data_IF_310707208661
#
_entry.id   IF_310707208661
#
_cell.length_a   1.000
_cell.length_b   1.000
_cell.length_c   1.000
_cell.angle_alpha   90.00
_cell.angle_beta   90.00
_cell.angle_gamma   90.00
#
_symmetry.space_group_name_H-M   'P 1'
#
loop_
_entity.id
_entity.type
_entity.pdbx_description
1 polymer ?
#
# COMPACT_ATOMS: atom_id res chain seq x y z
N UNK A 1 -12.31 -28.48 2.80
CA UNK A 1 -11.55 -26.76 2.47
C UNK A 1 -12.57 -25.92 2.84
N UNK A 2 -12.39 -24.66 3.77
CA UNK A 2 -13.45 -23.85 4.18
C UNK A 2 -13.41 -22.58 2.78
N UNK A 3 -14.85 -22.95 2.51
CA UNK A 3 -15.21 -21.61 1.84
C UNK A 3 -15.44 -20.28 2.92
N UNK A 4 -14.42 -19.32 2.39
CA UNK A 4 -14.81 -17.68 2.93
C UNK A 4 -15.61 -17.08 2.08
N UNK A 5 -16.39 -16.74 2.75
CA UNK A 5 -17.57 -15.28 2.11
C UNK A 5 -16.80 -13.87 2.15
N UNK A 6 -16.10 -13.34 1.82
CA UNK A 6 -15.54 -11.82 2.05
C UNK A 6 -16.32 -11.01 0.73
N UNK A 7 -17.02 -10.16 1.13
CA UNK A 7 -17.07 -9.11 0.06
C UNK A 7 -16.32 -7.73 -0.29
N UNK A 8 -15.73 -7.80 -1.63
CA UNK A 8 -14.47 -7.69 -2.13
C UNK A 8 -14.62 -6.89 -3.69
N UNK A 9 -13.87 -5.82 -3.92
CA UNK A 9 -14.20 -5.04 -4.87
C UNK A 9 -12.28 -4.36 -5.59
N UNK A 10 -12.13 -4.42 -6.24
CA UNK A 10 -10.73 -3.74 -6.67
C UNK A 10 -11.17 -2.53 -7.67
N UNK A 11 -10.28 -1.10 -6.64
CA UNK A 11 -10.76 -0.06 -7.34
C UNK A 11 -9.50 0.01 -8.70
N UNK A 12 -9.26 0.06 -9.67
CA UNK A 12 -8.53 0.09 -10.97
C UNK A 12 -8.54 1.29 -11.69
N UNK A 13 -7.63 1.39 -12.36
CA UNK A 13 -7.95 2.69 -13.76
C UNK A 13 -7.29 2.45 -14.83
N UNK A 14 -7.59 3.38 -16.01
CA UNK A 14 -7.07 3.14 -17.35
C UNK A 14 -5.30 3.07 -16.95
N UNK A 15 -5.01 4.32 -16.23
CA UNK A 15 -3.66 4.78 -16.04
C UNK A 15 -3.26 5.29 -15.00
N UNK A 16 -1.75 5.57 -14.55
CA UNK A 16 -1.48 6.40 -13.46
C UNK A 16 -2.24 7.72 -13.14
N UNK A 17 -2.53 8.43 -12.00
CA UNK A 17 -3.00 9.71 -11.87
C UNK A 17 -4.37 10.01 -12.29
N UNK A 18 -5.21 8.61 -12.59
CA UNK A 18 -6.77 9.00 -12.99
C UNK A 18 -7.82 8.94 -11.73
N UNK A 19 -6.91 8.92 -10.12
CA UNK A 19 -7.82 9.06 -9.56
C UNK A 19 -8.32 7.66 -8.49
N UNK A 20 -7.74 6.59 -8.76
CA UNK A 20 -7.52 5.36 -7.62
C UNK A 20 -7.67 5.55 -6.36
N UNK A 21 -6.26 6.51 -5.80
CA UNK A 21 -6.14 6.34 -4.39
C UNK A 21 -7.43 7.23 -3.62
N UNK A 22 -7.79 8.70 -4.14
CA UNK A 22 -8.72 9.43 -3.95
C UNK A 22 -10.01 8.89 -3.79
N UNK A 23 -9.98 8.12 -4.85
CA UNK A 23 -11.37 6.99 -4.80
C UNK A 23 -11.68 5.61 -3.81
N UNK A 24 -10.40 4.79 -3.74
CA UNK A 24 -10.13 3.79 -2.74
C UNK A 24 -10.03 4.45 -1.42
N UNK A 25 -9.20 5.03 -1.13
CA UNK A 25 -9.14 5.99 0.02
C UNK A 25 -10.51 6.32 0.85
N UNK A 26 -11.04 7.61 -0.13
CA UNK A 26 -12.72 7.88 -0.22
C UNK A 26 -13.60 6.77 0.03
N UNK A 27 -13.64 5.65 -0.22
CA UNK A 27 -14.75 4.43 -0.30
C UNK A 27 -14.54 4.37 1.58
N UNK A 28 -12.77 3.79 1.49
CA UNK A 28 -12.57 2.65 2.66
C UNK A 28 -13.34 3.66 3.92
N UNK A 29 -13.32 5.10 3.75
CA UNK A 29 -13.41 6.44 4.90
C UNK A 29 -15.04 6.00 4.66
N UNK A 30 -16.14 6.22 3.47
CA UNK A 30 -17.20 6.43 3.52
C UNK A 30 -18.06 4.95 4.30
N UNK A 31 -17.53 3.93 3.71
CA UNK A 31 -18.00 2.60 4.21
C UNK A 31 -17.63 2.32 5.75
N UNK A 32 -16.74 2.83 6.16
CA UNK A 32 -16.74 2.99 7.72
C UNK A 32 -17.09 4.14 8.61
N UNK A 33 -17.40 5.42 7.95
CA UNK A 33 -18.60 6.25 8.69
C UNK A 33 -19.70 5.93 8.80
N UNK A 34 -20.65 4.81 7.63
CA UNK A 34 -21.49 3.46 8.01
C UNK A 34 -21.45 2.66 8.42
N UNK A 35 -20.57 2.71 9.55
CA UNK A 35 -20.15 1.46 10.45
C UNK A 35 -19.74 0.28 9.68
N UNK A 36 -19.43 0.09 8.66
CA UNK A 36 -18.56 -1.27 8.24
C UNK A 36 -17.09 -1.21 8.25
N UNK A 37 -16.70 -2.62 8.85
CA UNK A 37 -15.54 -2.72 9.13
C UNK A 37 -15.29 -3.31 7.41
N UNK A 38 -13.92 -2.39 6.85
CA UNK A 38 -13.37 -2.37 5.94
C UNK A 38 -12.03 -3.10 5.94
N UNK A 39 -11.97 -4.10 5.17
CA UNK A 39 -10.51 -4.42 4.71
C UNK A 39 -9.71 -3.89 3.93
N UNK A 40 -8.64 -2.89 4.28
CA UNK A 40 -7.55 -1.72 3.26
C UNK A 40 -6.99 -3.19 2.11
N UNK A 41 -6.36 -3.08 1.08
CA UNK A 41 -5.60 -3.83 0.48
C UNK A 41 -4.91 -2.87 -0.76
N UNK A 42 -3.32 -2.80 -1.17
CA UNK A 42 -3.27 -2.42 -2.18
C UNK A 42 -2.19 -3.47 -3.12
N UNK A 43 -2.84 -3.32 -4.50
CA UNK A 43 -2.03 -4.16 -5.11
C UNK A 43 -0.21 -3.52 -5.46
N UNK A 44 0.43 -4.69 -5.77
CA UNK A 44 2.02 -3.92 -5.65
C UNK A 44 2.94 -3.71 -4.12
N UNK A 45 3.66 -3.19 -4.03
CA UNK A 45 4.81 -3.24 -3.08
C UNK A 45 4.98 -1.87 -2.59
N UNK A 46 3.61 -0.72 -2.78
CA UNK A 46 3.80 0.77 -2.44
C UNK A 46 3.40 0.90 -0.95
N UNK A 47 4.20 1.70 0.03
CA UNK A 47 4.15 1.78 1.27
C UNK A 47 3.62 3.03 1.37
N UNK A 48 3.13 3.82 0.60
CA UNK A 48 2.56 5.25 0.69
C UNK A 48 0.99 4.98 1.28
N UNK A 49 0.63 4.33 -0.04
CA UNK A 49 -1.17 4.60 0.07
C UNK A 49 -1.71 3.50 1.39
N UNK A 50 -0.84 2.73 1.45
CA UNK A 50 -1.37 1.78 2.90
C UNK A 50 -1.47 2.66 4.03
N UNK A 51 -0.50 3.31 4.06
CA UNK A 51 -0.76 4.61 4.93
C UNK A 51 -2.14 5.10 5.25
N UNK A 52 -2.78 5.69 4.25
CA UNK A 52 -3.89 6.71 4.16
C UNK A 52 -4.79 5.33 4.22
N UNK A 53 -4.89 4.35 3.36
CA UNK A 53 -6.20 2.71 3.63
C UNK A 53 -6.03 2.75 5.10
N UNK A 54 -5.21 3.01 5.78
CA UNK A 54 -5.09 2.31 7.56
C UNK A 54 -5.29 3.45 7.94
N UNK A 55 -5.52 4.57 7.89
CA UNK A 55 -6.35 5.65 8.57
C UNK A 55 -7.73 5.67 8.18
N UNK A 56 -7.82 5.82 6.74
CA UNK A 56 -9.21 5.41 6.61
C UNK A 56 -10.39 4.06 7.06
N UNK A 57 -9.93 3.38 6.85
CA UNK A 57 -9.90 1.90 7.81
C UNK A 57 -9.90 1.53 9.34
N UNK A 58 -9.00 2.56 10.10
CA UNK A 58 -8.61 2.71 11.50
C UNK A 58 -7.74 1.09 11.48
N UNK A 59 -7.35 0.32 10.66
CA UNK A 59 -6.30 -0.53 10.50
C UNK A 59 -5.88 -1.05 10.04
N UNK A 60 -4.19 -2.05 9.89
CA UNK A 60 -3.51 -1.84 9.03
C UNK A 60 -3.97 -1.92 7.47
N UNK A 61 -3.40 -0.85 6.61
CA UNK A 61 -3.31 -1.42 5.30
C UNK A 61 -2.56 -2.28 4.89
N UNK A 62 -2.48 -3.44 3.60
CA UNK A 62 -2.14 -4.63 3.19
C UNK A 62 -1.49 -4.40 2.03
N UNK A 63 -0.57 -5.05 1.48
CA UNK A 63 -0.12 -5.18 0.19
C UNK A 63 -0.29 -6.81 -0.38
N UNK A 64 -0.52 -6.65 -1.59
CA UNK A 64 -0.81 -8.22 -2.43
C UNK A 64 0.07 -7.66 -3.63
N UNK A 65 1.65 -8.71 -3.27
CA UNK A 65 2.26 -8.65 -4.95
C UNK A 65 2.46 -9.65 -4.78
N UNK A 66 2.29 -10.08 -6.32
CA UNK A 66 2.43 -11.83 -6.24
C UNK A 66 3.79 -11.76 -6.62
N UNK A 67 4.44 -10.77 -7.14
CA UNK A 67 5.92 -11.00 -7.36
C UNK A 67 6.78 -10.99 -6.53
N UNK A 68 6.40 -10.39 -4.81
CA UNK A 68 6.90 -10.61 -3.77
C UNK A 68 6.88 -11.80 -3.10
N UNK A 69 5.48 -12.33 -2.94
CA UNK A 69 5.63 -13.07 -2.10
C UNK A 69 4.90 -14.53 -2.77
N UNK A 70 4.32 -14.64 -4.27
CA UNK A 70 3.94 -15.58 -4.88
C UNK A 70 2.54 -15.71 -4.97
N UNK A 71 2.28 -16.15 -5.93
CA UNK A 71 0.41 -16.21 -6.53
C UNK A 71 -0.12 -16.97 -5.16
N UNK A 72 0.73 -18.16 -4.92
CA UNK A 72 -0.67 -18.93 -4.30
C UNK A 72 -0.64 -18.29 -2.53
N UNK A 73 0.13 -17.15 -2.35
CA UNK A 73 -0.17 -16.46 -1.05
C UNK A 73 -1.15 -15.41 -1.37
N UNK A 74 -1.38 -14.91 -2.38
CA UNK A 74 -2.70 -13.44 -2.36
C UNK A 74 -3.60 -13.53 -1.71
N UNK A 75 -4.17 -15.22 -1.91
CA UNK A 75 -5.66 -15.18 -1.21
C UNK A 75 -5.55 -15.49 0.15
N UNK A 76 -4.69 -16.53 0.67
CA UNK A 76 -4.23 -16.43 2.31
C UNK A 76 -3.92 -15.06 3.09
N UNK A 77 -3.35 -14.29 2.30
CA UNK A 77 -2.88 -12.82 2.88
C UNK A 77 -3.89 -12.06 3.17
N UNK A 78 -4.87 -11.77 1.84
CA UNK A 78 -6.09 -11.13 1.82
C UNK A 78 -7.19 -11.67 2.86
N UNK A 79 -7.17 -13.19 3.10
CA UNK A 79 -8.24 -13.67 3.60
C UNK A 79 -8.12 -13.07 5.23
N UNK A 80 -6.34 -13.36 6.00
CA UNK A 80 -5.82 -12.95 6.92
C UNK A 80 -5.85 -11.19 7.42
N UNK A 81 -5.80 -10.67 6.57
CA UNK A 81 -6.52 -9.27 6.36
C UNK A 81 -7.62 -8.99 6.66
N UNK A 82 -8.88 -9.65 6.11
CA UNK A 82 -10.09 -9.08 5.92
C UNK A 82 -11.01 -10.29 6.98
N UNK A 83 -9.73 -10.47 7.83
CA UNK A 83 -10.47 -11.47 9.24
C UNK A 83 -11.25 -10.36 9.68
N UNK A 84 -12.67 -10.95 10.35
CA UNK A 84 -13.78 -10.13 10.48
C UNK A 84 -14.13 -8.82 10.21
N UNK A 85 -13.77 -8.66 8.95
CA UNK A 85 -14.12 -7.12 7.94
C UNK A 85 -15.68 -7.74 7.30
N UNK A 86 -16.09 -7.06 7.02
CA UNK A 86 -17.93 -7.01 6.42
C UNK A 86 -17.30 -6.76 4.42
N UNK A 87 -16.39 -5.48 4.85
CA UNK A 87 -16.13 -5.96 3.08
C UNK A 87 -14.74 -5.35 2.67
N UNK A 88 -14.00 -5.91 1.74
CA UNK A 88 -12.95 -5.57 1.63
C UNK A 88 -12.50 -4.75 -0.26
N UNK A 89 -11.61 -3.45 0.37
CA UNK A 89 -11.53 -2.72 -0.79
C UNK A 89 -9.99 -3.01 -1.45
N UNK A 90 -9.57 -3.53 -2.50
CA UNK A 90 -8.17 -3.29 -2.89
C UNK A 90 -8.02 -2.21 -3.84
N UNK A 91 -7.01 -1.28 -3.37
CA UNK A 91 -6.30 -0.16 -4.61
C UNK A 91 -4.95 -0.88 -5.80
N UNK A 92 -5.64 -0.98 -6.40
CA UNK A 92 -4.63 -1.52 -8.18
C UNK A 92 -3.38 -0.46 -7.82
N UNK A 93 -2.42 -0.55 -8.97
CA UNK A 93 -1.11 -0.14 -8.95
C UNK A 93 -1.52 0.25 -10.65
N UNK A 94 -0.58 1.58 -11.02
CA UNK A 94 -0.63 2.22 -12.36
C UNK A 94 -1.80 2.04 -13.07
N UNK A 95 -2.12 1.22 -14.25
CA UNK A 95 -3.29 0.88 -15.33
C UNK A 95 -3.47 -0.28 -15.02
N UNK A 96 -4.79 -0.86 -14.83
CA UNK A 96 -5.06 -1.94 -15.06
C UNK A 96 -4.89 -3.11 -14.89
N UNK A 97 -4.09 -3.20 -16.61
CA UNK A 97 -3.34 -4.59 -16.89
C UNK A 97 -1.50 -4.29 -17.21
N UNK A 98 -1.06 -2.93 -16.39
CA UNK A 98 0.47 -3.24 -16.44
C UNK A 98 0.51 -3.52 -15.13
N UNK A 99 1.70 -4.35 -16.08
CA UNK A 99 2.70 -5.49 -14.33
C UNK A 99 3.54 -5.27 -14.69
N UNK A 100 4.85 -6.58 -14.52
CA UNK A 100 5.89 -6.50 -14.83
C UNK A 100 6.39 -6.85 -16.07
N UNK A 101 7.19 -5.88 -16.62
CA UNK A 101 7.69 -5.87 -18.27
C UNK A 101 6.84 -5.84 -18.92
N UNK A 102 6.43 -6.55 -19.80
CA UNK A 102 5.25 -6.62 -21.08
C UNK A 102 4.49 -7.72 -20.88
N UNK A 103 4.41 -8.03 -19.37
CA UNK A 103 3.43 -9.38 -19.25
C UNK A 103 2.14 -8.69 -18.06
N UNK A 104 1.27 -8.89 -18.47
CA UNK A 104 0.35 -9.26 -17.14
C UNK A 104 0.31 -9.57 -15.84
N UNK A 105 1.66 -10.15 -15.70
CA UNK A 105 2.19 -10.96 -14.39
C UNK A 105 2.32 -9.47 -13.03
N UNK A 106 1.95 -9.95 -11.57
CA UNK A 106 1.53 -8.61 -11.13
C UNK A 106 1.07 -7.52 -11.14
N UNK A 107 0.01 -7.23 -11.96
CA UNK A 107 -0.65 -6.66 -12.49
C UNK A 107 -2.30 -6.08 -11.38
N UNK A 108 -3.21 -4.81 -11.61
CA UNK A 108 -3.53 -5.04 -10.84
C UNK A 108 -5.08 -6.18 -11.52
N UNK A 109 -4.76 -6.36 -13.23
CA UNK A 109 -5.87 -7.31 -13.15
C UNK A 109 -5.36 -8.67 -13.21
N UNK A 110 -4.10 -9.11 -12.78
CA UNK A 110 -3.50 -10.12 -12.30
C UNK A 110 -4.33 -10.84 -11.04
N UNK A 111 -4.23 -9.78 -10.06
CA UNK A 111 -4.39 -9.81 -8.43
C UNK A 111 -5.77 -9.69 -8.47
N UNK A 112 -6.67 -9.10 -9.91
CA UNK A 112 -8.29 -9.28 -9.33
C UNK A 112 -8.87 -10.47 -9.36
N UNK A 113 -8.02 -11.31 -11.01
CA UNK A 113 -8.35 -12.40 -11.06
C UNK A 113 -8.27 -14.05 -9.81
N UNK A 114 -7.07 -13.38 -9.46
CA UNK A 114 -6.44 -14.16 -8.03
C UNK A 114 -7.47 -14.16 -6.97
N UNK A 115 -8.02 -13.32 -6.42
CA UNK A 115 -9.58 -12.82 -5.80
C UNK A 115 -10.75 -13.09 -6.44
N UNK A 116 -10.85 -13.47 -7.47
CA UNK A 116 -11.87 -13.36 -8.46
C UNK A 116 -12.95 -12.20 -7.86
N UNK A 117 -12.74 -11.36 -7.62
CA UNK A 117 -12.71 -10.08 -7.12
C UNK A 117 -13.35 -9.29 -8.77
N UNK A 118 -14.20 -8.73 -8.50
CA UNK A 118 -15.15 -7.05 -9.68
C UNK A 118 -14.19 -5.69 -9.61
N UNK A 119 -14.27 -5.70 -10.59
CA UNK A 119 -13.18 -4.63 -10.49
C UNK A 119 -14.25 -3.34 -10.82
N UNK A 120 -13.67 -2.25 -10.17
CA UNK A 120 -14.89 -0.47 -10.11
C UNK A 120 -13.38 0.13 -11.01
N UNK A 121 -13.95 0.22 -11.95
CA UNK A 121 -12.46 0.91 -12.98
C UNK A 121 -12.59 2.46 -12.56
N UNK A 122 -12.00 3.46 -12.12
CA UNK A 122 -11.72 4.89 -12.04
C UNK A 122 -11.66 5.56 -13.57
N UNK A 123 -12.44 5.91 -13.88
CA UNK A 123 -11.72 6.79 -15.23
C UNK A 123 -11.98 8.44 -15.01
N UNK A 124 -10.67 8.95 -15.48
CA UNK A 124 -10.64 10.52 -15.89
C UNK A 124 -11.43 10.63 -16.37
N UNK A 125 -12.70 11.49 -16.56
CA UNK A 125 -13.70 11.82 -17.37
C UNK A 125 -12.99 13.42 -17.93
N UNK A 126 -11.80 13.81 -17.35
CA UNK A 126 -11.79 15.81 -17.30
C UNK A 126 -11.54 15.87 -19.33
N UNK A 127 -11.33 15.08 -20.13
CA UNK A 127 -11.43 15.82 -21.42
C UNK A 127 -12.05 14.66 -22.17
N UNK A 128 -12.87 13.74 -21.80
CA UNK A 128 -13.88 12.70 -22.31
C UNK A 128 -15.26 13.37 -22.12
N UNK A 129 -16.19 12.44 -23.32
CA UNK A 129 -17.50 12.45 -23.86
C UNK A 129 -18.10 11.30 -23.54
N UNK A 130 -18.56 11.52 -24.95
CA UNK A 130 -19.25 9.85 -25.36
C UNK A 130 -18.02 9.02 -25.64
N UNK A 131 -16.69 9.55 -26.01
CA UNK A 131 -15.62 8.66 -26.02
C UNK A 131 -15.05 7.57 -24.76
N UNK A 132 -15.59 8.15 -23.48
CA UNK A 132 -15.28 7.40 -22.46
C UNK A 132 -16.08 6.05 -22.78
N UNK A 133 -17.03 5.95 -23.29
CA UNK A 133 -17.71 4.20 -23.27
C UNK A 133 -16.46 3.82 -24.37
N UNK A 134 -16.43 3.78 -25.19
CA UNK A 134 -15.02 3.23 -26.09
C UNK A 134 -13.77 2.79 -24.59
N UNK A 135 -13.17 3.51 -24.61
CA UNK A 135 -12.07 3.61 -23.14
C UNK A 135 -12.48 2.15 -22.67
N UNK A 136 -13.63 2.34 -22.28
CA UNK A 136 -14.34 1.55 -20.83
C UNK A 136 -14.36 -0.05 -21.31
N UNK A 137 -15.46 0.27 -22.78
CA UNK A 137 -15.77 -1.36 -23.67
C UNK A 137 -13.81 -2.06 -23.88
N UNK A 138 -13.25 -1.13 -24.29
CA UNK A 138 -12.01 -2.10 -24.33
C UNK A 138 -11.52 -2.50 -22.99
N UNK A 139 -11.05 -1.89 -21.81
CA UNK A 139 -10.85 -2.36 -21.01
C UNK A 139 -11.71 -4.01 -20.23
N UNK A 140 -12.92 -3.61 -20.28
CA UNK A 140 -13.73 -4.31 -20.25
C UNK A 140 -14.17 -5.66 -21.44
N UNK A 141 -13.53 -5.62 -22.43
CA UNK A 141 -13.33 -6.76 -23.16
C UNK A 141 -11.58 -7.39 -23.15
N UNK A 142 -10.43 -6.43 -22.88
CA UNK A 142 -9.12 -6.38 -23.32
C UNK A 142 -8.92 -8.54 -22.84
N UNK A 143 -9.39 -8.79 -21.98
CA UNK A 143 -8.69 -9.49 -20.86
C UNK A 143 -9.78 -10.77 -19.89
N UNK A 144 -10.34 -12.03 -20.77
CA UNK A 144 -11.14 -12.77 -20.41
C UNK A 144 -10.51 -12.87 -18.77
N UNK A 145 -11.92 -13.03 -18.04
CA UNK A 145 -11.60 -13.40 -16.59
C UNK A 145 -11.14 -12.06 -15.56
N UNK A 146 -11.19 -10.96 -16.24
CA UNK A 146 -11.36 -9.75 -15.61
C UNK A 146 -12.90 -9.22 -15.85
N UNK A 147 -13.32 -8.83 -14.55
CA UNK A 147 -14.87 -8.49 -14.98
C UNK A 147 -14.90 -7.21 -14.19
N UNK A 148 -14.61 -6.02 -15.04
CA UNK A 148 -15.03 -4.79 -14.82
C UNK A 148 -17.06 -4.45 -14.86
N UNK A 149 -17.28 -4.41 -13.61
CA UNK A 149 -18.52 -4.08 -12.84
C UNK A 149 -19.09 -3.25 -12.88
N UNK A 150 -18.35 -1.95 -12.89
CA UNK A 150 -18.66 -0.35 -13.21
C UNK A 150 -17.59 0.26 -13.46
N UNK A 151 -18.16 1.77 -13.57
CA UNK A 151 -17.51 2.80 -13.35
C UNK A 151 -17.66 3.82 -12.55
N UNK A 152 -16.51 4.49 -11.83
CA UNK A 152 -16.91 5.48 -11.27
C UNK A 152 -15.96 6.59 -12.05
N UNK A 153 -16.52 7.96 -12.48
CA UNK A 153 -16.19 8.77 -13.43
C UNK A 153 -15.35 9.93 -12.58
N UNK A 154 -14.40 10.58 -12.57
CA UNK A 154 -13.31 10.93 -12.06
C UNK A 154 -13.42 12.19 -12.75
N UNK A 155 -13.12 13.29 -12.19
CA UNK A 155 -12.48 15.07 -12.62
C UNK A 155 -14.13 15.34 -13.15
N UNK A 156 -15.57 15.14 -13.32
CA UNK A 156 -16.37 16.01 -14.13
C UNK A 156 -16.36 17.23 -13.83
N UNK A 157 -16.57 18.01 -15.04
CA UNK A 157 -16.57 19.82 -14.84
C UNK A 157 -17.97 19.97 -15.12
N UNK A 158 -19.18 19.08 -15.03
CA UNK A 158 -20.77 19.96 -14.74
C UNK A 158 -21.60 18.67 -14.91
N UNK A 159 -22.83 19.07 -14.34
CA UNK A 159 -24.10 18.35 -14.51
C UNK A 159 -24.25 17.97 -16.23
N UNK A 160 -24.25 18.70 -17.04
CA UNK A 160 -24.14 18.38 -18.49
C UNK A 160 -23.37 17.42 -18.69
N UNK A 161 -21.99 17.50 -18.55
CA UNK A 161 -20.92 16.47 -18.78
C UNK A 161 -20.76 15.27 -18.26
N UNK A 162 -21.48 15.11 -16.85
CA UNK A 162 -21.86 13.80 -16.16
C UNK A 162 -23.16 13.09 -17.48
N UNK A 163 -24.14 13.87 -17.85
CA UNK A 163 -25.12 12.88 -18.26
C UNK A 163 -24.62 12.00 -19.69
N UNK A 164 -24.25 13.55 -20.38
CA UNK A 164 -23.55 12.99 -21.23
C UNK A 164 -22.61 11.76 -20.85
N UNK A 165 -21.07 11.48 -19.93
CA UNK A 165 -20.94 10.36 -20.10
C UNK A 165 -21.52 9.31 -19.72
N UNK A 166 -22.33 9.54 -18.69
CA UNK A 166 -23.61 8.60 -18.17
C UNK A 166 -24.16 7.27 -19.41
N UNK A 167 -25.08 8.70 -20.22
CA UNK A 167 -25.90 8.18 -21.20
C UNK A 167 -25.10 7.42 -22.26
N UNK A 168 -23.22 7.97 -22.57
CA UNK A 168 -22.43 6.63 -23.33
C UNK A 168 -22.23 5.70 -22.74
N UNK A 169 -22.19 5.51 -21.32
CA UNK A 169 -21.90 3.88 -20.81
C UNK A 169 -22.74 3.41 -20.66
N UNK A 170 -23.89 3.74 -20.33
CA UNK A 170 -25.41 3.04 -20.21
C UNK A 170 -25.30 2.78 -21.42
N UNK A 171 -25.88 3.08 -22.75
CA UNK A 171 -25.79 2.55 -23.69
C UNK A 171 -24.48 1.60 -23.81
N UNK A 172 -23.76 1.07 -23.61
CA UNK A 172 -22.69 0.73 -23.49
C UNK A 172 -22.52 -0.61 -22.75
N UNK A 173 -24.09 -0.57 -21.83
CA UNK A 173 -24.25 -1.40 -20.79
C UNK A 173 -23.44 -1.45 -19.68
N UNK A 174 -22.97 -0.48 -19.68
CA UNK A 174 -22.14 -0.31 -18.44
C UNK A 174 -22.21 0.54 -17.04
N UNK A 175 -22.67 0.23 -16.19
CA UNK A 175 -22.58 0.98 -14.40
C UNK A 175 -21.91 1.79 -14.45
N UNK A 176 -22.57 3.60 -14.03
CA UNK A 176 -22.03 4.32 -13.25
C UNK A 176 -22.22 4.11 -11.86
N UNK A 177 -21.23 3.85 -11.37
CA UNK A 177 -21.53 3.59 -9.90
C UNK A 177 -20.87 4.88 -9.07
N UNK A 178 -20.42 5.85 -9.97
CA UNK A 178 -20.13 7.45 -9.27
C UNK A 178 -20.09 8.34 -10.14
N UNK A 179 -19.72 9.80 -10.03
CA UNK A 179 -19.29 10.93 -10.54
C UNK A 179 -18.26 12.01 -9.86
N UNK A 180 -17.14 11.92 -9.73
CA UNK A 180 -16.51 12.99 -8.66
C UNK A 180 -16.32 14.31 -9.41
N UNK A 181 -16.83 15.10 -8.99
CA UNK A 181 -16.41 16.73 -9.40
C UNK A 181 -15.29 16.67 -9.41
N UNK A 182 -14.49 17.66 -10.46
CA UNK A 182 -13.50 18.07 -10.41
C UNK A 182 -13.39 19.13 -8.74
N UNK A 183 -12.74 18.82 -8.00
CA UNK A 183 -12.44 19.67 -6.77
C UNK A 183 -11.16 20.14 -6.31
N UNK A 184 -10.32 21.26 -6.55
CA UNK A 184 -8.92 21.56 -6.37
C UNK A 184 -8.50 21.66 -4.90
N UNK A 185 -9.62 21.61 -4.21
CA UNK A 185 -9.20 21.24 -3.04
C UNK A 185 -9.29 19.87 -1.70
N UNK A 186 -9.31 19.42 -2.98
CA UNK A 186 -9.21 17.41 -2.56
C UNK A 186 -7.65 16.80 -3.21
N UNK A 187 -6.69 17.95 -3.72
CA UNK A 187 -5.79 18.06 -3.96
C UNK A 187 -4.51 17.25 -3.07
N UNK A 188 -4.23 16.23 -2.81
CA UNK A 188 -2.92 15.60 -1.85
C UNK A 188 -2.10 15.88 -2.01
N UNK A 189 -1.00 16.34 -1.55
CA UNK A 189 0.67 16.50 -1.92
C UNK A 189 1.03 15.65 -1.90
N UNK A 190 2.18 15.41 -3.57
CA UNK A 190 2.72 14.33 -3.78
C UNK A 190 4.22 14.41 -4.01
N UNK A 191 4.69 13.80 -3.58
CA UNK A 191 6.25 13.15 -4.32
C UNK A 191 6.98 12.94 -5.31
N UNK A 192 8.24 12.70 -5.30
CA UNK A 192 8.66 11.90 -6.83
C UNK A 192 8.16 10.03 -7.07
N UNK A 193 7.95 9.37 -5.33
CA UNK A 193 7.10 8.01 -5.25
C UNK A 193 5.85 8.30 -4.98
N UNK A 194 5.06 9.10 -5.28
CA UNK A 194 3.10 9.16 -4.60
C UNK A 194 3.47 10.26 -3.89
N UNK A 195 1.97 10.50 -3.12
CA UNK A 195 1.96 11.08 -2.41
C UNK A 195 3.05 10.78 -1.11
N UNK A 196 2.87 11.90 -0.18
CA UNK A 196 3.58 12.54 1.36
C UNK A 196 3.09 11.48 2.20
N UNK A 197 3.59 11.08 2.82
CA UNK A 197 3.48 9.43 3.70
C UNK A 197 2.32 10.28 4.84
N UNK A 198 1.33 9.26 5.26
CA UNK A 198 0.37 9.55 6.47
C UNK A 198 0.87 10.17 7.70
N UNK A 199 1.91 9.19 8.29
CA UNK A 199 2.57 9.19 9.24
C UNK A 199 3.41 10.96 9.22
N UNK A 200 3.89 11.50 7.80
CA UNK A 200 4.79 12.75 8.03
C UNK A 200 3.57 14.05 8.03
N UNK A 201 2.21 13.84 7.51
CA UNK A 201 1.19 14.69 7.76
C UNK A 201 0.52 14.64 9.43
N UNK A 202 0.48 14.05 9.52
CA UNK A 202 -0.34 13.77 10.98
C UNK A 202 -1.39 13.99 10.72
N UNK A 203 -2.50 15.08 11.48
CA UNK A 203 -3.40 15.45 11.54
C UNK A 203 -4.12 15.72 10.46
N UNK A 204 -3.21 16.37 9.93
CA UNK A 204 -3.34 16.94 8.13
C UNK A 204 -3.99 15.82 7.61
N UNK A 205 -3.46 14.44 7.56
CA UNK A 205 -3.55 13.13 6.44
C UNK A 205 -5.14 12.92 7.28
N UNK A 206 -5.13 12.89 8.19
CA UNK A 206 -6.33 12.21 9.10
C UNK A 206 -7.66 13.33 8.41
N UNK A 207 -8.00 14.45 8.06
CA UNK A 207 -8.61 15.51 7.79
C UNK A 207 -8.43 15.61 6.01
N UNK A 208 -7.59 14.98 5.45
CA UNK A 208 -7.54 14.67 4.06
C UNK A 208 -8.81 13.50 4.28
N UNK A 209 -8.36 12.69 4.65
CA UNK A 209 -9.10 10.94 4.64
C UNK A 209 -10.88 11.34 4.90
N UNK A 210 -10.99 12.14 5.67
CA UNK A 210 -12.26 12.51 5.84
C UNK A 210 -13.23 13.14 5.15
N UNK A 211 -12.15 14.36 4.33
CA UNK A 211 -12.86 14.81 3.19
C UNK A 211 -13.07 14.20 2.18
N UNK A 212 -11.99 13.18 1.34
CA UNK A 212 -12.00 11.69 1.04
C UNK A 212 -13.18 10.98 0.71
N UNK A 213 -13.50 10.72 2.34
CA UNK A 213 -14.62 9.60 2.62
C UNK A 213 -16.05 10.74 2.18
N UNK A 214 -16.37 12.20 2.78
CA UNK A 214 -17.15 13.08 2.16
C UNK A 214 -17.25 13.18 0.73
N UNK A 215 -16.48 13.25 0.05
CA UNK A 215 -16.51 13.39 -1.31
C UNK A 215 -17.11 11.82 -2.24
N UNK A 216 -16.25 11.05 -1.82
CA UNK A 216 -16.90 9.86 -2.14
C UNK A 216 -18.47 9.72 -1.42
N UNK A 217 -18.92 9.45 -0.37
CA UNK A 217 -19.91 9.20 -0.32
C UNK A 217 -21.29 10.29 -0.69
N UNK A 218 -21.02 11.70 -1.15
CA UNK A 218 -21.77 11.97 -2.05
C UNK A 218 -21.58 12.15 -3.73
N UNK A 219 -20.79 11.49 -3.79
CA UNK A 219 -20.46 11.35 -5.30
C UNK A 219 -20.46 10.10 -6.07
N UNK A 220 -20.92 8.44 -5.19
CA UNK A 220 -20.86 7.13 -5.45
C UNK A 220 -22.00 6.77 -4.49
N UNK A 221 -22.95 5.62 -5.35
CA UNK A 221 -23.56 4.93 -4.97
C UNK A 221 -23.24 3.77 -4.25
N UNK A 222 -22.99 4.28 -2.98
CA UNK A 222 -22.02 3.21 -1.84
C UNK A 222 -23.17 1.89 -1.71
N UNK A 223 -24.65 1.84 -2.20
CA UNK A 223 -24.89 0.15 -1.70
C UNK A 223 -24.80 -0.43 -2.78
N UNK A 224 -24.77 0.43 -4.23
CA UNK A 224 -24.33 -0.62 -5.67
C UNK A 224 -23.06 -1.15 -5.57
N UNK A 225 -21.68 -0.24 -5.02
CA UNK A 225 -20.29 -0.36 -4.70
C UNK A 225 -20.30 -2.03 -3.50
N UNK A 226 -21.65 -1.97 -2.56
CA UNK A 226 -21.49 -2.96 -2.10
C UNK A 226 -22.19 -4.22 -2.35
N UNK A 227 -23.01 -4.01 -2.92
CA UNK A 227 -23.94 -5.06 -3.89
C UNK A 227 -23.13 -5.81 -5.23
N UNK A 228 -22.05 -4.89 -5.65
CA UNK A 228 -20.75 -5.17 -6.47
C UNK A 228 -19.82 -6.39 -5.80
N UNK A 229 -19.57 -5.37 -4.52
CA UNK A 229 -18.59 -6.42 -3.94
C UNK A 229 -18.86 -7.95 -3.25
N UNK A 230 -20.21 -7.87 -2.81
CA UNK A 230 -21.00 -8.89 -2.21
C UNK A 230 -21.33 -10.05 -3.70
N UNK A 231 -20.74 -9.98 -5.23
CA UNK A 231 -21.22 -10.76 -5.77
C UNK A 231 -19.78 -11.57 -6.16
N UNK A 232 -18.15 -10.96 -5.40
CA UNK A 232 -17.49 -11.61 -5.52
C UNK A 232 -17.67 -13.18 -5.02
N UNK A 233 -17.32 -14.39 -5.43
CA UNK A 233 -17.62 -15.54 -5.04
C UNK A 233 -16.58 -16.11 -3.72
N UNK A 234 -17.23 -17.26 -3.10
CA UNK A 234 -16.07 -17.43 -2.25
C UNK A 234 -14.99 -17.82 -2.44
N UNK A 235 -13.91 -17.39 -1.69
CA UNK A 235 -12.01 -17.76 -1.87
C UNK A 235 -12.12 -19.42 -0.83
N UNK A 236 -11.33 -19.87 -1.17
CA UNK A 236 -10.96 -21.63 -0.59
C UNK A 236 -9.15 -21.50 -0.60
N UNK A 237 -9.14 -21.82 0.75
CA UNK A 237 -8.59 -22.32 1.35
C UNK A 237 -8.42 -21.67 2.72
N UNK A 238 -7.32 -21.95 3.54
CA UNK A 238 -6.64 -21.29 4.44
C UNK A 238 -6.14 -19.75 4.85
N UNK A 239 -6.71 -18.84 5.54
CA UNK A 239 -6.17 -17.41 6.10
C UNK A 239 -4.64 -17.35 6.30
N UNK A 240 -3.29 -16.86 5.76
CA UNK A 240 -2.32 -16.99 6.23
C UNK A 240 -2.10 -16.68 7.16
N UNK A 241 -1.64 -17.84 8.29
CA UNK A 241 -1.05 -18.04 9.46
C UNK A 241 0.54 -17.62 9.51
N UNK A 242 0.84 -16.82 10.29
CA UNK A 242 2.01 -15.93 10.66
C UNK A 242 3.15 -17.39 11.78
N UNK A 243 2.02 -17.72 11.78
CA UNK A 243 3.02 -18.69 13.45
C UNK A 243 3.01 -20.22 12.57
N UNK A 244 2.88 -20.15 11.60
CA UNK A 244 3.18 -21.29 10.34
C UNK A 244 4.50 -20.96 9.89
N UNK A 245 4.85 -19.58 9.64
CA UNK A 245 5.48 -19.27 8.76
C UNK A 245 7.27 -19.48 9.42
N UNK A 246 7.33 -19.01 10.80
CA UNK A 246 7.81 -18.84 11.76
C UNK A 246 8.51 -19.94 12.60
N UNK A 247 9.53 -20.33 13.03
CA UNK A 247 10.25 -20.77 14.06
C UNK A 247 10.17 -19.62 15.95
N UNK A 248 9.51 -20.47 16.27
CA UNK A 248 9.52 -19.88 17.95
C UNK A 248 11.07 -19.82 18.82
N UNK A 249 11.35 -18.43 18.73
CA UNK A 249 12.73 -18.52 19.49
C UNK A 249 12.39 -18.10 21.01
N UNK A 250 12.86 -18.96 21.80
CA UNK A 250 13.07 -18.92 23.50
C UNK A 250 13.31 -17.47 24.12
N UNK A 251 13.30 -17.29 24.96
CA UNK A 251 13.22 -15.73 25.84
C UNK A 251 12.42 -14.81 25.45
N UNK A 252 11.77 -14.74 24.72
CA UNK A 252 11.07 -13.37 23.83
C UNK A 252 12.04 -12.17 23.90
N UNK A 253 12.88 -12.13 23.02
CA UNK A 253 13.73 -10.96 22.61
C UNK A 253 12.89 -10.10 22.22
N UNK A 254 13.22 -8.72 23.13
CA UNK A 254 12.85 -7.38 22.22
C UNK A 254 13.51 -7.05 21.07
N UNK A 255 12.75 -6.71 19.87
CA UNK A 255 13.45 -6.59 18.71
C UNK A 255 13.04 -4.99 18.52
N UNK A 256 13.55 -4.30 18.44
CA UNK A 256 12.99 -2.78 18.20
C UNK A 256 13.14 -2.26 16.70
N UNK A 257 12.58 -1.62 16.40
CA UNK A 257 11.54 -1.12 15.42
C UNK A 257 11.75 0.47 14.76
N UNK A 258 12.49 0.49 13.81
CA UNK A 258 12.27 1.85 14.02
C UNK A 258 11.04 2.66 12.83
N UNK A 259 10.56 3.34 13.38
CA UNK A 259 9.35 4.07 12.92
C UNK A 259 9.57 5.52 13.22
N UNK A 260 8.25 6.12 12.75
CA UNK A 260 8.05 7.49 13.04
C UNK A 260 7.94 7.96 11.59
N UNK A 261 8.64 9.36 11.51
CA UNK A 261 8.11 10.11 10.46
C UNK A 261 9.11 9.31 8.90
N UNK A 262 10.61 9.57 9.46
CA UNK A 262 11.76 9.04 8.63
C UNK A 262 11.58 7.56 8.55
N UNK A 263 10.67 6.80 8.75
CA UNK A 263 11.42 5.53 8.49
C UNK A 263 9.46 4.91 8.86
N UNK A 264 9.10 5.35 7.50
CA UNK A 264 7.29 4.80 7.59
C UNK A 264 7.16 3.84 6.59
N UNK A 265 8.36 3.26 5.91
CA UNK A 265 7.35 2.21 4.80
C UNK A 265 8.16 0.61 5.45
N UNK A 266 7.11 0.22 6.12
CA UNK A 266 7.17 -1.09 6.23
C UNK A 266 5.49 -1.89 6.31
N UNK A 267 5.90 -3.19 6.06
CA UNK A 267 4.78 -4.34 5.87
C UNK A 267 4.20 -4.51 7.30
N UNK A 268 2.39 -4.47 7.50
CA UNK A 268 1.97 -5.11 8.73
C UNK A 268 2.33 -6.50 8.93
N UNK A 269 2.91 -6.88 7.96
CA UNK A 269 2.95 -8.70 8.30
C UNK A 269 4.64 -8.60 9.16
N UNK A 270 5.29 -7.80 8.92
CA UNK A 270 6.99 -7.65 9.37
C UNK A 270 6.55 -7.77 11.36
N UNK A 271 6.32 -7.18 11.67
CA UNK A 271 5.83 -7.19 12.77
C UNK A 271 4.57 -8.40 13.49
N UNK A 272 3.76 -8.65 12.66
CA UNK A 272 3.27 -10.05 12.83
C UNK A 272 3.88 -11.07 12.82
N UNK A 273 4.87 -11.52 11.94
CA UNK A 273 6.13 -12.66 11.87
C UNK A 273 7.10 -12.33 13.22
N UNK A 274 7.21 -10.98 13.45
CA UNK A 274 8.34 -11.33 14.68
C UNK A 274 7.53 -11.85 15.53
N UNK A 275 6.21 -11.15 16.06
CA UNK A 275 5.26 -11.74 17.17
C UNK A 275 5.28 -13.10 17.31
N UNK A 276 4.91 -13.57 15.83
CA UNK A 276 4.85 -15.10 15.95
C UNK A 276 5.86 -16.40 15.96
N UNK A 277 6.93 -15.39 16.19
CA UNK A 277 8.53 -16.07 16.39
C UNK A 277 8.74 -15.78 17.91
N UNK A 278 7.44 -15.17 18.54
CA UNK A 278 7.71 -15.45 19.93
C UNK A 278 8.56 -13.93 20.53
N UNK A 279 9.24 -12.38 19.48
CA UNK A 279 9.48 -11.48 19.93
C UNK A 279 8.58 -10.51 20.39
N UNK A 280 8.79 -9.70 21.51
CA UNK A 280 7.81 -8.89 21.63
C UNK A 280 8.74 -7.48 21.00
N UNK A 281 7.65 -6.77 20.14
CA UNK A 281 7.88 -5.66 18.61
C UNK A 281 7.76 -4.61 19.72
N UNK A 282 8.95 -3.88 19.99
CA UNK A 282 9.49 -2.29 20.43
C UNK A 282 9.10 -1.34 19.10
N UNK A 283 8.63 -0.03 19.44
CA UNK A 283 9.09 0.81 18.20
C UNK A 283 9.78 1.97 18.70
N UNK A 284 10.53 2.37 18.02
CA UNK A 284 11.58 3.81 18.27
C UNK A 284 11.59 4.47 17.27
N UNK A 285 11.45 6.12 17.61
CA UNK A 285 11.31 7.23 16.44
C UNK A 285 12.71 7.94 16.60
N UNK A 286 13.59 7.77 15.57
CA UNK A 286 14.92 7.95 15.33
C UNK A 286 15.09 9.91 15.32
N UNK A 287 13.81 10.22 15.44
CA UNK A 287 14.18 11.79 15.49
C UNK A 287 13.76 12.31 16.49
N UNK A 288 12.98 11.37 17.64
CA UNK A 288 12.65 11.80 19.43
C UNK A 288 12.91 11.16 20.25
N UNK A 289 13.54 9.77 19.84
CA UNK A 289 14.43 9.22 20.84
C UNK A 289 15.06 9.33 21.18
N UNK A 290 16.15 9.78 22.64
CA UNK A 290 17.30 9.71 22.48
C UNK A 290 18.33 8.22 23.05
N UNK A 291 17.41 6.99 23.11
CA UNK A 291 18.02 5.73 23.59
C UNK A 291 17.25 4.84 22.63
N UNK A 292 17.82 3.99 22.67
CA UNK A 292 17.35 2.26 21.85
C UNK A 292 16.22 1.47 23.07
N UNK A 293 15.21 1.24 22.93
CA UNK A 293 14.19 0.44 23.98
C UNK A 293 15.31 -0.71 24.72
N UNK A 294 14.83 -0.83 25.95
CA UNK A 294 15.82 -1.62 27.14
C UNK A 294 15.50 -2.59 26.50
N UNK A 295 16.43 -3.58 26.60
CA UNK A 295 16.57 -4.77 26.57
C UNK A 295 16.58 -5.66 24.95
N UNK A 296 16.96 -4.49 23.90
CA UNK A 296 16.59 -4.79 22.99
C UNK A 296 17.69 -5.77 22.20
N UNK A 297 17.28 -6.83 21.69
CA UNK A 297 18.27 -8.03 21.24
C UNK A 297 18.41 -7.85 20.06
N UNK A 298 17.65 -7.16 18.68
CA UNK A 298 18.07 -6.65 17.68
C UNK A 298 17.19 -5.81 16.79
N UNK A 299 17.80 -4.87 15.92
CA UNK A 299 17.21 -4.00 15.58
C UNK A 299 16.58 -4.33 13.98
N UNK A 300 15.32 -3.54 13.72
CA UNK A 300 15.20 -3.54 12.43
C UNK A 300 14.53 -2.02 11.81
N UNK A 301 15.34 -1.59 10.34
CA UNK A 301 15.45 -0.08 10.55
C UNK A 301 14.89 0.29 9.03
N UNK A 302 13.88 0.02 8.54
CA UNK A 302 13.46 -0.15 7.28
C UNK A 302 13.31 1.16 6.87
N UNK A 303 12.41 1.48 5.05
CA UNK A 303 12.80 2.32 4.18
C UNK A 303 11.82 3.37 5.09
N UNK A 304 12.10 4.56 4.02
CA UNK A 304 11.33 5.95 4.19
C UNK A 304 11.92 6.86 3.02
N UNK A 305 11.53 8.38 3.95
CA UNK A 305 12.29 9.33 2.95
C UNK A 305 13.37 10.48 4.29
N UNK A 306 14.43 9.76 4.27
CA UNK A 306 15.67 10.10 5.16
C UNK A 306 16.41 11.93 5.03
N UNK A 307 16.03 11.96 3.78
CA UNK A 307 16.45 12.51 3.36
C UNK A 307 15.34 13.85 3.17
N UNK A 308 14.61 14.13 3.53
CA UNK A 308 13.62 14.94 3.96
C UNK A 308 13.95 15.53 5.55
N UNK A 309 14.49 14.44 6.48
CA UNK A 309 14.42 14.58 7.82
C UNK A 309 16.27 14.43 8.14
N UNK A 310 16.69 14.93 7.00
CA UNK A 310 18.57 14.57 7.25
C UNK A 310 18.81 15.04 8.38
N UNK A 311 18.59 16.50 8.32
CA UNK A 311 19.11 17.57 9.60
C UNK A 311 18.50 17.34 10.98
N UNK A 312 17.15 17.03 11.25
CA UNK A 312 16.35 16.12 12.89
C UNK A 312 17.41 14.83 12.76
N UNK A 313 17.98 13.67 12.19
CA UNK A 313 18.24 12.80 11.98
C UNK A 313 20.08 12.88 12.98
N UNK A 314 20.04 13.90 11.53
CA UNK A 314 21.55 14.56 12.37
C UNK A 314 22.20 15.17 13.66
N UNK A 315 20.81 15.98 13.71
CA UNK A 315 20.72 16.35 14.99
C UNK A 315 20.87 15.34 16.44
N UNK A 316 20.23 14.14 16.22
CA UNK A 316 19.67 13.51 17.24
C UNK A 316 21.11 12.78 17.61
N UNK A 317 22.38 13.31 17.78
CA UNK A 317 23.34 12.49 18.50
C UNK A 317 23.44 11.47 19.25
N UNK A 318 22.47 11.59 20.01
CA UNK A 318 22.23 10.16 20.86
C UNK A 318 21.93 9.04 20.58
N UNK A 319 20.81 9.28 19.72
CA UNK A 319 20.14 7.23 19.05
C UNK A 319 21.35 7.34 18.15
N UNK A 320 21.99 7.89 17.36
CA UNK A 320 23.14 8.08 16.10
C UNK A 320 23.93 7.30 16.75
N UNK A 321 24.50 7.69 18.28
CA UNK A 321 25.82 7.20 19.17
C UNK A 321 24.82 5.74 19.38
N UNK A 322 23.97 5.73 19.97
CA UNK A 322 23.35 4.37 20.21
C UNK A 322 23.27 3.41 19.07
N UNK A 323 22.80 3.54 17.98
CA UNK A 323 22.58 2.73 17.23
C UNK A 323 24.12 1.69 16.33
N UNK A 324 24.98 3.79 16.56
CA UNK A 324 26.20 2.81 16.27
C UNK A 324 27.14 1.87 16.92
N UNK A 325 26.68 1.47 18.38
CA UNK A 325 27.34 1.54 19.43
C UNK A 325 26.66 -0.36 19.52
N UNK A 326 25.60 -0.55 18.80
CA UNK A 326 24.12 -1.51 19.00
C UNK A 326 25.29 -2.88 18.76
N UNK A 327 25.25 -3.86 19.69
CA UNK A 327 26.23 -4.86 19.62
C UNK A 327 25.82 -6.19 18.79
N UNK A 328 24.35 -6.09 19.05
CA UNK A 328 23.98 -7.40 18.04
C UNK A 328 23.14 -7.35 17.05
N UNK A 329 21.90 -7.88 16.06
CA UNK A 329 22.19 -8.14 14.65
C UNK A 329 21.31 -6.58 14.76
N UNK A 330 21.74 -5.86 13.07
CA UNK A 330 20.73 -5.10 12.73
C UNK A 330 20.18 -5.38 11.65
N UNK A 331 19.15 -5.05 10.93
CA UNK A 331 18.51 -5.42 9.93
C UNK A 331 18.38 -4.46 8.82
N UNK A 332 18.45 -3.78 8.29
CA UNK A 332 18.76 -2.36 7.43
C UNK A 332 18.96 -2.47 6.14
N UNK A 333 17.20 -1.60 5.67
CA UNK A 333 17.47 -1.53 4.20
C UNK A 333 16.76 -0.41 3.86
N UNK A 334 16.86 0.30 2.19
CA UNK A 334 16.66 1.73 2.06
C UNK A 334 16.87 2.72 2.69
N UNK A 335 16.46 3.67 3.20
CA UNK A 335 16.50 4.46 4.58
C UNK A 335 16.91 4.29 5.34
N UNK A 336 16.56 2.89 6.04
CA UNK A 336 17.78 2.44 7.42
C UNK A 336 19.08 1.96 6.77
N UNK A 337 19.67 1.77 5.17
CA UNK A 337 21.09 1.99 5.02
C UNK A 337 21.52 2.86 5.06
N UNK A 338 21.13 3.73 4.53
CA UNK A 338 21.16 5.28 4.29
C UNK A 338 21.51 6.20 5.74
N UNK A 339 21.08 5.55 6.86
CA UNK A 339 20.87 6.19 8.74
C UNK A 339 21.78 5.36 9.21
N UNK A 340 22.38 4.24 8.55
CA UNK A 340 23.35 3.37 9.26
C UNK A 340 24.90 3.78 8.50
N UNK A 341 24.89 4.72 7.54
CA UNK A 341 26.02 5.16 6.45
C UNK A 341 27.03 6.16 7.61
N UNK A 342 27.63 6.83 7.30
CA UNK A 342 28.90 7.92 7.59
C UNK A 342 28.07 9.28 7.52
N UNK A 343 27.43 9.70 6.54
CA UNK A 343 26.79 10.59 5.95
C UNK A 343 25.99 10.64 4.92
N UNK A 344 24.69 11.14 4.82
CA UNK A 344 23.50 11.80 3.73
C UNK A 344 23.76 12.85 3.51
N UNK A 345 24.06 12.93 2.02
CA UNK A 345 24.16 14.21 1.54
C UNK A 345 24.98 15.10 2.22
N UNK A 346 26.27 15.09 2.80
CA UNK A 346 27.11 15.86 4.02
C UNK A 346 26.07 15.74 5.37
N UNK A 347 25.28 15.66 5.87
CA UNK A 347 24.59 15.44 6.79
C UNK A 347 25.24 14.12 7.87
N UNK A 348 25.92 14.02 8.90
CA UNK A 348 26.58 12.89 9.71
C UNK A 348 24.81 11.98 9.57
N UNK A 349 25.01 10.28 9.61
CA UNK A 349 24.91 9.19 9.80
C UNK A 349 25.34 8.93 11.57
N UNK A 350 24.60 7.48 11.07
CA UNK A 350 25.15 6.35 12.34
C UNK A 350 26.91 5.96 12.11
N UNK A 351 27.43 6.11 10.98
CA UNK A 351 28.80 5.89 10.83
C UNK A 351 28.82 4.34 10.83
N UNK A 352 27.56 3.24 11.17
CA UNK A 352 28.08 2.24 11.40
C UNK A 352 28.72 1.32 10.19
N UNK A 353 27.84 1.78 8.63
CA UNK A 353 28.43 1.09 7.50
C UNK A 353 29.39 2.10 6.86
N UNK A 354 30.97 2.22 6.45
CA UNK A 354 31.46 2.44 6.08
C UNK A 354 30.72 3.34 4.70
N UNK A 355 31.26 4.59 4.62
CA UNK A 355 30.42 5.08 3.55
C UNK A 355 29.53 6.46 3.20
N UNK A 356 29.34 6.83 2.06
CA UNK A 356 28.74 7.93 2.83
C UNK A 356 27.72 8.04 0.99
N UNK A 357 26.51 8.39 1.50
CA UNK A 357 25.31 8.45 1.10
C UNK A 357 25.20 9.67 0.10
N UNK A 358 24.24 9.49 -1.21
CA UNK A 358 23.81 11.00 -1.81
C UNK A 358 23.10 10.60 -2.92
N UNK A 359 21.65 11.48 -2.30
CA UNK A 359 20.50 11.36 -3.13
C UNK A 359 20.61 12.27 -4.69
N UNK A 360 20.34 11.11 -5.36
CA UNK A 360 20.28 11.88 -7.06
C UNK A 360 19.24 12.05 -7.63
N UNK A 361 18.96 13.21 -8.47
CA UNK A 361 17.71 13.32 -9.51
C UNK A 361 17.32 12.46 -10.49
N UNK A 362 17.86 10.88 -10.35
CA UNK A 362 17.58 9.98 -11.05
C UNK A 362 16.80 8.74 -10.37
N UNK A 363 15.64 8.37 -10.19
CA UNK A 363 15.20 6.92 -9.42
C UNK A 363 15.27 6.06 -10.34
N UNK A 364 15.74 5.04 -9.40
CA UNK A 364 15.86 3.50 -9.95
C UNK A 364 14.83 2.67 -9.15
N UNK A 365 13.78 2.41 -9.97
CA UNK A 365 12.82 1.34 -9.14
C UNK A 365 12.16 0.38 -10.13
N UNK A 366 11.95 -0.98 -9.89
CA UNK A 366 11.73 -1.90 -10.52
C UNK A 366 12.01 -3.08 -9.92
N UNK A 367 11.16 -4.01 -10.16
CA UNK A 367 11.29 -5.57 -9.29
C UNK A 367 12.48 -6.14 -9.82
N UNK A 368 13.07 -6.39 -8.89
CA UNK A 368 14.60 -7.17 -9.15
C UNK A 368 14.86 -8.61 -8.39
N UNK A 369 15.29 -9.53 -9.41
CA UNK A 369 16.24 -10.87 -8.62
C UNK A 369 17.75 -10.58 -8.21
N UNK A 370 17.46 -11.29 -6.40
CA UNK A 370 18.95 -10.85 -5.90
C UNK A 370 19.33 -11.81 -5.66
N UNK A 371 20.76 -12.54 -5.55
CA UNK A 371 21.51 -13.76 -4.87
C UNK A 371 22.12 -13.16 -3.68
N UNK A 372 21.93 -13.54 -2.86
CA UNK A 372 23.12 -13.64 -1.30
C UNK A 372 24.38 -14.38 -1.87
N UNK A 373 24.98 -13.31 -1.31
CA UNK A 373 26.83 -13.58 -1.94
C UNK A 373 27.37 -13.94 -0.21
N UNK A 374 26.79 -13.73 1.08
CA UNK A 374 27.37 -14.01 2.23
C UNK A 374 26.37 -13.92 2.55
N UNK A 375 27.02 -14.59 4.25
CA UNK A 375 25.70 -14.73 5.08
C UNK A 375 25.59 -13.31 5.99
N UNK A 376 24.13 -13.10 6.54
CA UNK A 376 23.97 -12.12 7.33
C UNK A 376 22.87 -12.72 7.79
N UNK A 377 22.48 -11.62 8.81
CA UNK A 377 21.01 -11.61 9.98
C UNK A 377 19.95 -12.57 9.21
N UNK A 378 20.02 -12.31 7.83
CA UNK A 378 18.44 -12.02 6.91
C UNK A 378 18.57 -13.34 5.80
N UNK A 379 20.12 -13.35 5.61
CA UNK A 379 20.52 -14.43 4.09
C UNK A 379 21.44 -15.33 4.43
N UNK A 380 21.32 -16.34 3.46
CA UNK A 380 22.02 -17.69 3.76
C UNK A 380 23.39 -17.54 2.05
N UNK A 381 24.57 -17.51 1.92
CA UNK A 381 25.14 -17.76 0.62
C UNK A 381 24.34 -18.34 -0.38
N UNK A 382 23.23 -17.86 -1.43
CA UNK A 382 22.85 -18.52 -2.64
C UNK A 382 21.49 -18.61 -2.40
N UNK A 383 21.06 -18.30 -1.76
CA UNK A 383 19.71 -17.80 -1.25
C UNK A 383 18.98 -16.89 -2.71
N UNK A 384 18.09 -16.95 -3.01
CA UNK A 384 17.23 -15.78 -4.03
C UNK A 384 16.05 -15.14 -3.30
N UNK A 385 15.75 -13.60 -3.67
CA UNK A 385 15.10 -12.94 -2.96
C UNK A 385 14.57 -12.07 -4.72
N UNK A 386 13.05 -11.91 -4.23
CA UNK A 386 12.65 -10.80 -5.12
C UNK A 386 12.56 -9.65 -4.38
N UNK A 387 12.80 -8.58 -4.94
CA UNK A 387 12.61 -6.87 -4.18
C UNK A 387 12.08 -5.99 -5.23
#
# INVERSE_FOLDING_TARGET
>A
VTARRVPRLVVAAPASGSGKTTVATGLIAALRARGARVSPHKVGPDYIDPGYHALAAGRPGRNLDPWLVGEERIAPLFLHGAAGCDVAVVEGVMGLFDGRGDTGFASTAHVARLLAAPVVLVVDAARQSRSVAALVHGFASFEPGVRVGGVVLNRVGSDRHEELCRGALEAAGVPVLGAVRRDDAVATPSRHLGLIPAAERGAEAVRAVERLGDLIARSCDLDALLRLAATAPPLTGPAWDPSGQVQAVPGRPVVAVAGGRAFTFSYAEHAELLRAAGADVAVFDPLRDEALPDGAAALVIGGGFPETHAAELAANAPMRAAVAAFPSPIAAECAGLLYLSEDLDGRAMCGRVPGRARMTPRLTLGYRDAVAVAESPLTRPGERFHG
#
